data_IF_757349971064
#
_entry.id   IF_757349971064
#
_cell.length_a   1.000
_cell.length_b   1.000
_cell.length_c   1.000
_cell.angle_alpha   90.00
_cell.angle_beta   90.00
_cell.angle_gamma   90.00
#
_symmetry.space_group_name_H-M   'P 1'
#
loop_
_entity.id
_entity.type
_entity.pdbx_description
1 polymer ?
#
# COMPACT_ATOMS: atom_id res chain seq x y z
N UNK A 1 13.48 -16.94 5.62
CA UNK A 1 11.65 -17.57 5.70
C UNK A 1 11.12 -16.34 4.54
N UNK A 2 11.15 -15.05 5.39
CA UNK A 2 11.04 -14.02 4.29
C UNK A 2 11.16 -13.48 3.50
N UNK A 3 12.26 -13.90 2.97
CA UNK A 3 13.05 -13.65 1.86
C UNK A 3 12.89 -14.27 0.36
N UNK A 4 12.70 -15.87 0.78
CA UNK A 4 11.86 -16.64 -0.10
C UNK A 4 10.90 -16.18 -0.74
N UNK A 5 9.84 -15.87 0.75
CA UNK A 5 8.70 -16.04 0.59
C UNK A 5 8.32 -14.42 -0.87
N UNK A 6 9.39 -13.48 -0.60
CA UNK A 6 9.19 -11.75 -1.32
C UNK A 6 9.35 -12.78 -2.55
N UNK A 7 10.49 -13.34 -2.96
CA UNK A 7 10.88 -13.47 -4.45
C UNK A 7 10.02 -14.07 -4.95
N UNK A 8 9.02 -15.69 -4.70
CA UNK A 8 8.01 -16.20 -5.21
C UNK A 8 6.79 -15.60 -4.86
N UNK A 9 6.66 -14.61 -4.04
CA UNK A 9 5.28 -13.70 -4.70
C UNK A 9 5.84 -12.54 -5.79
N UNK A 10 7.17 -12.17 -5.98
CA UNK A 10 7.15 -11.34 -6.59
C UNK A 10 7.46 -12.11 -8.08
N UNK A 11 7.77 -13.48 -8.17
CA UNK A 11 8.49 -14.32 -9.70
C UNK A 11 6.92 -14.56 -10.04
N UNK A 12 5.72 -14.43 -9.37
CA UNK A 12 4.60 -14.75 -9.45
C UNK A 12 3.47 -13.29 -10.01
N UNK A 13 4.18 -12.77 -9.40
CA UNK A 13 3.60 -11.19 -9.89
C UNK A 13 4.08 -10.98 -11.50
N UNK A 14 5.00 -10.99 -11.45
CA UNK A 14 5.89 -11.44 -13.19
C UNK A 14 5.57 -12.13 -14.12
N UNK A 15 4.52 -12.81 -13.31
CA UNK A 15 4.12 -14.18 -14.66
C UNK A 15 2.75 -13.35 -14.91
N UNK A 16 2.19 -13.38 -13.50
CA UNK A 16 0.86 -13.41 -14.30
C UNK A 16 0.59 -11.49 -14.78
N UNK A 17 1.11 -10.73 -14.42
CA UNK A 17 1.16 -9.33 -15.24
C UNK A 17 1.49 -9.71 -17.28
N UNK A 18 2.93 -11.09 -17.01
CA UNK A 18 2.90 -10.95 -18.46
C UNK A 18 1.80 -11.88 -19.30
N UNK A 19 1.17 -12.66 -18.46
CA UNK A 19 0.02 -13.25 -18.88
C UNK A 19 -0.94 -12.63 -19.00
N UNK A 20 -1.25 -10.98 -19.52
CA UNK A 20 -2.24 -9.99 -19.26
C UNK A 20 -2.97 -10.75 -18.47
N UNK A 21 -2.85 -10.50 -17.26
CA UNK A 21 -4.09 -10.26 -16.23
C UNK A 21 -4.98 -9.38 -16.52
N UNK A 22 -4.29 -7.94 -16.49
CA UNK A 22 -5.10 -7.00 -16.52
C UNK A 22 -5.84 -6.53 -17.96
N UNK A 23 -5.91 -7.68 -18.81
CA UNK A 23 -6.57 -7.82 -20.01
C UNK A 23 -6.31 -5.69 -20.69
N UNK A 24 -5.17 -5.80 -20.27
CA UNK A 24 -4.61 -4.04 -21.24
C UNK A 24 -3.14 -4.35 -21.18
N UNK A 25 -2.73 -4.13 -22.99
CA UNK A 25 -1.68 -4.37 -23.28
C UNK A 25 -0.72 -3.49 -22.81
N UNK A 26 -0.93 -2.17 -22.47
CA UNK A 26 -0.14 -1.09 -22.15
C UNK A 26 0.69 -1.53 -20.95
N UNK A 27 -0.75 -2.09 -19.91
CA UNK A 27 0.14 -2.76 -18.51
C UNK A 27 0.90 -3.95 -18.82
N UNK A 28 0.76 -4.79 -19.43
CA UNK A 28 1.45 -5.76 -19.94
C UNK A 28 2.74 -5.67 -19.89
N UNK A 29 3.32 -4.72 -21.18
CA UNK A 29 3.95 -4.06 -22.00
C UNK A 29 5.13 -3.38 -21.02
N UNK A 30 4.63 -2.27 -20.63
CA UNK A 30 5.35 -0.94 -19.90
C UNK A 30 5.07 -1.18 -18.07
N UNK A 31 4.50 -2.34 -17.71
CA UNK A 31 4.14 -2.24 -16.04
C UNK A 31 5.71 -2.87 -15.41
N UNK A 32 5.79 -2.41 -13.97
CA UNK A 32 7.08 -2.78 -13.59
C UNK A 32 6.46 -3.61 -12.29
N UNK A 33 6.86 -4.69 -12.23
CA UNK A 33 6.07 -5.31 -10.20
C UNK A 33 7.04 -4.83 -9.59
N UNK A 34 6.39 -4.07 -8.38
CA UNK A 34 7.67 -3.76 -7.02
C UNK A 34 7.51 -4.87 -6.70
N UNK A 35 8.42 -4.72 -5.45
CA UNK A 35 8.52 -5.49 -4.34
C UNK A 35 7.68 -5.57 -3.06
N UNK A 36 6.89 -7.13 -3.18
CA UNK A 36 5.79 -6.90 -2.83
C UNK A 36 6.17 -6.47 -0.41
N UNK A 37 5.03 -6.14 -0.39
CA UNK A 37 4.80 -5.13 1.01
C UNK A 37 3.65 -6.45 1.60
N UNK A 38 4.05 -6.70 3.06
CA UNK A 38 3.11 -7.49 3.99
C UNK A 38 1.72 -6.45 4.33
N UNK A 39 0.84 -7.21 4.15
CA UNK A 39 -0.32 -6.32 4.94
C UNK A 39 -0.98 -7.03 6.33
N UNK A 40 -0.70 -6.36 6.97
CA UNK A 40 -0.32 -6.59 8.44
C UNK A 40 -2.09 -6.24 8.85
N UNK A 41 -2.27 -7.56 9.45
CA UNK A 41 -4.12 -7.62 10.52
C UNK A 41 -3.80 -6.84 11.60
N UNK A 42 -5.06 -7.09 12.48
CA UNK A 42 -4.74 -6.42 13.82
C UNK A 42 -4.13 -7.20 14.80
N UNK A 43 -4.04 -8.66 14.42
CA UNK A 43 -3.02 -9.37 15.82
C UNK A 43 -1.79 -8.96 14.99
N UNK A 44 -1.30 -8.32 14.38
CA UNK A 44 0.23 -8.42 13.91
C UNK A 44 0.59 -9.31 12.93
N UNK A 45 0.21 -9.87 12.66
CA UNK A 45 0.22 -10.97 11.58
C UNK A 45 0.38 -10.50 9.84
N UNK A 46 0.71 -10.84 9.15
CA UNK A 46 0.49 -10.63 7.60
C UNK A 46 -0.56 -11.81 7.36
N UNK A 47 -1.41 -11.12 6.15
CA UNK A 47 -2.88 -11.60 6.21
C UNK A 47 -2.93 -11.64 4.85
N UNK A 48 -1.83 -10.67 3.90
CA UNK A 48 -2.28 -10.82 2.62
C UNK A 48 -0.54 -10.26 2.29
N UNK A 49 -0.39 -10.17 0.87
CA UNK A 49 0.53 -9.38 0.22
C UNK A 49 0.09 -8.40 -0.79
N UNK A 50 0.83 -6.78 -0.65
CA UNK A 50 0.42 -6.35 -1.82
C UNK A 50 1.81 -5.73 -2.07
N UNK A 51 1.41 -5.98 -3.76
CA UNK A 51 2.51 -6.06 -5.21
C UNK A 51 1.80 -4.87 -6.39
N UNK A 52 3.27 -3.94 -5.91
CA UNK A 52 1.94 -2.68 -6.86
C UNK A 52 2.81 -3.37 -8.38
N UNK A 53 2.16 -2.52 -9.02
CA UNK A 53 2.48 -2.27 -10.44
C UNK A 53 2.86 -1.08 -10.85
N UNK A 54 3.73 -0.58 -11.63
CA UNK A 54 4.18 1.03 -11.80
C UNK A 54 4.57 1.00 -13.44
N UNK A 55 4.10 2.41 -14.02
CA UNK A 55 4.52 2.83 -15.07
C UNK A 55 5.10 4.31 -15.04
N UNK A 56 6.32 4.53 -14.84
CA UNK A 56 7.61 5.31 -14.83
C UNK A 56 6.97 5.35 -12.81
N UNK A 57 6.75 7.25 -12.69
CA UNK A 57 6.38 7.23 -11.27
C UNK A 57 5.30 6.90 -10.55
N UNK A 58 4.14 6.36 -11.75
CA UNK A 58 2.56 6.10 -11.03
C UNK A 58 2.19 4.89 -11.18
N UNK A 59 1.49 4.53 -9.79
CA UNK A 59 0.98 3.66 -9.48
C UNK A 59 -0.27 3.00 -10.23
N UNK A 60 0.07 1.98 -11.64
CA UNK A 60 -1.12 1.83 -12.40
C UNK A 60 -2.28 0.78 -11.90
N UNK A 61 -1.62 -0.03 -10.89
CA UNK A 61 -2.39 -1.12 -10.72
C UNK A 61 -2.02 -1.78 -8.96
N UNK A 62 -2.27 -2.67 -8.50
CA UNK A 62 -1.88 -3.75 -7.24
C UNK A 62 -2.34 -5.09 -7.54
N UNK A 63 -1.80 -6.10 -7.30
CA UNK A 63 -1.84 -7.47 -7.20
C UNK A 63 -2.14 -7.72 -5.57
N UNK A 64 -3.04 -8.37 -5.29
CA UNK A 64 -3.04 -9.15 -3.95
C UNK A 64 -3.12 -10.08 -3.48
N UNK A 65 -2.21 -10.61 -2.69
CA UNK A 65 -2.17 -12.51 -2.71
C UNK A 65 -2.35 -12.79 -1.13
N UNK A 66 -2.80 -13.66 -0.69
CA UNK A 66 -3.27 -14.74 0.36
C UNK A 66 -1.88 -14.93 0.24
N UNK A 67 -1.39 -15.60 2.04
CA UNK A 67 0.01 -16.15 2.39
C UNK A 67 0.23 -17.07 2.04
N UNK A 68 -0.76 -18.12 0.77
CA UNK A 68 -0.85 -19.27 0.47
C UNK A 68 -0.40 -19.26 -1.09
N UNK A 69 0.12 -17.81 -1.19
CA UNK A 69 0.13 -17.12 -2.79
C UNK A 69 -0.98 -17.20 -3.63
N UNK A 70 -1.80 -17.18 -3.22
CA UNK A 70 -2.90 -17.25 -4.23
C UNK A 70 -3.13 -15.82 -4.30
N UNK A 71 -3.56 -15.53 -5.67
CA UNK A 71 -4.09 -14.10 -6.49
C UNK A 71 -5.52 -13.93 -5.49
N UNK A 72 -5.46 -12.90 -4.63
CA UNK A 72 -7.06 -12.64 -4.29
C UNK A 72 -7.94 -11.86 -5.05
N UNK A 73 -7.50 -11.25 -6.05
CA UNK A 73 -7.72 -9.69 -6.41
C UNK A 73 -6.54 -8.90 -7.37
N UNK A 74 -6.81 -8.57 -8.69
CA UNK A 74 -6.47 -7.06 -9.10
C UNK A 74 -6.71 -6.48 -9.46
N UNK A 75 -6.30 -4.94 -9.19
CA UNK A 75 -7.69 -3.77 -8.91
C UNK A 75 -6.27 -2.61 -9.94
N UNK A 76 -7.01 -2.06 -10.89
CA UNK A 76 -6.34 -0.83 -11.05
C UNK A 76 -6.81 0.61 -10.94
N UNK A 77 -6.08 1.69 -11.10
CA UNK A 77 -6.04 3.36 -10.81
C UNK A 77 -6.46 3.79 -12.26
N UNK A 78 -5.85 3.21 -13.51
CA UNK A 78 -6.42 3.52 -14.95
C UNK A 78 -7.83 3.72 -14.91
N UNK A 79 -8.19 4.87 -15.23
CA UNK A 79 -9.55 5.19 -15.91
C UNK A 79 -9.22 5.06 -17.59
N UNK A 80 -8.39 5.06 -18.20
CA UNK A 80 -8.05 4.91 -19.66
C UNK A 80 -6.87 3.16 -19.69
N UNK A 81 -7.22 2.49 -20.54
CA UNK A 81 -6.36 1.56 -20.23
C UNK A 81 -4.85 2.05 -20.61
N UNK A 82 -5.33 3.09 -21.60
CA UNK A 82 -3.70 3.63 -22.32
C UNK A 82 -3.11 4.74 -21.93
N UNK A 83 -3.40 4.94 -20.27
CA UNK A 83 -3.04 6.36 -19.77
C UNK A 83 -2.48 5.99 -18.55
N UNK A 84 -1.59 6.91 -17.96
CA UNK A 84 -1.49 6.76 -16.09
C UNK A 84 -1.77 8.47 -15.93
N UNK A 85 -2.79 8.90 -16.80
CA UNK A 85 -3.20 10.08 -15.90
C UNK A 85 -4.16 9.94 -14.87
N UNK A 86 -4.18 10.50 -13.92
CA UNK A 86 -4.57 10.45 -12.95
C UNK A 86 -4.79 9.38 -11.69
N UNK A 87 -3.28 8.09 -12.31
CA UNK A 87 -2.85 7.46 -11.47
C UNK A 87 -2.24 8.18 -10.28
N UNK A 88 -2.14 7.39 -8.93
CA UNK A 88 -1.62 8.13 -8.04
C UNK A 88 -0.08 8.01 -8.40
N UNK A 89 0.41 8.31 -7.55
CA UNK A 89 2.32 8.43 -7.52
C UNK A 89 2.61 7.13 -6.51
N UNK A 90 3.35 6.30 -7.12
CA UNK A 90 3.71 5.40 -6.57
C UNK A 90 4.38 5.50 -4.93
N UNK A 91 4.91 6.56 -4.89
CA UNK A 91 5.68 6.71 -3.65
C UNK A 91 4.54 7.11 -2.10
N UNK A 92 3.23 7.47 -2.73
CA UNK A 92 2.50 7.44 -2.08
C UNK A 92 1.80 6.56 -1.50
N UNK A 93 2.19 4.70 -1.38
CA UNK A 93 1.74 3.56 -1.44
C UNK A 93 3.01 2.76 -1.66
N UNK A 94 3.73 2.66 -2.03
CA UNK A 94 5.07 1.48 -2.10
C UNK A 94 6.40 2.11 -1.10
N UNK A 95 6.62 3.31 -1.01
CA UNK A 95 7.89 3.35 -0.22
C UNK A 95 7.16 4.36 1.24
N UNK A 96 7.72 3.14 2.57
CA UNK A 96 7.26 3.65 3.50
C UNK A 96 8.58 4.65 4.09
N UNK A 97 9.25 4.80 3.80
CA UNK A 97 10.15 6.08 3.97
C UNK A 97 9.92 7.88 3.69
N UNK A 98 9.16 7.32 2.64
CA UNK A 98 7.99 8.73 2.03
C UNK A 98 6.72 8.35 3.02
N UNK A 99 6.01 7.53 3.59
CA UNK A 99 4.78 8.02 4.17
C UNK A 99 5.34 7.95 5.20
N UNK A 100 6.73 7.97 6.15
CA UNK A 100 7.14 8.35 7.38
C UNK A 100 7.50 9.75 7.46
N UNK A 101 8.11 9.76 6.24
CA UNK A 101 8.45 11.84 6.25
C UNK A 101 6.70 12.21 5.76
N UNK A 102 6.05 12.22 5.17
CA UNK A 102 5.11 12.61 4.68
C UNK A 102 4.08 12.90 6.41
N UNK A 103 4.27 11.40 7.12
CA UNK A 103 3.16 12.09 8.08
C UNK A 103 4.25 12.91 9.31
N UNK A 104 5.15 13.10 9.58
CA UNK A 104 6.44 13.54 10.05
C UNK A 104 6.07 15.31 10.16
N UNK A 105 5.75 15.66 8.81
CA UNK A 105 5.50 17.05 8.50
C UNK A 105 3.96 17.09 8.75
N UNK A 106 3.26 16.48 9.41
CA UNK A 106 1.84 16.23 9.80
C UNK A 106 1.00 16.39 10.99
N UNK A 107 1.90 15.71 12.27
CA UNK A 107 1.89 15.38 13.72
C UNK A 107 2.90 16.81 14.30
N UNK A 108 2.20 16.73 15.37
CA UNK A 108 2.98 17.91 16.51
C UNK A 108 4.52 17.76 16.68
N UNK A 109 5.57 18.65 16.54
CA UNK A 109 7.14 18.18 17.05
C UNK A 109 7.35 17.13 17.74
N UNK A 110 6.48 16.91 18.82
CA UNK A 110 7.00 16.22 20.09
C UNK A 110 6.81 14.75 19.80
N UNK A 111 5.32 14.55 18.86
CA UNK A 111 5.00 13.66 18.86
C UNK A 111 5.99 12.61 18.19
N UNK A 112 5.61 11.17 18.26
CA UNK A 112 6.75 10.25 18.41
C UNK A 112 6.01 9.42 17.00
N UNK A 113 6.66 8.82 15.71
CA UNK A 113 6.17 7.80 15.00
C UNK A 113 6.54 6.51 15.72
N UNK A 114 5.65 5.94 15.91
CA UNK A 114 6.40 4.45 16.67
C UNK A 114 6.66 3.16 15.56
N UNK A 115 5.15 3.46 15.04
CA UNK A 115 5.75 2.67 13.47
C UNK A 115 5.01 2.90 12.27
N UNK A 116 5.02 2.14 11.11
CA UNK A 116 4.33 2.17 9.85
C UNK A 116 4.64 1.36 8.99
N UNK A 117 3.37 0.61 9.46
CA UNK A 117 3.21 -0.96 8.52
C UNK A 117 1.62 -0.52 7.40
N UNK A 118 1.98 -1.01 6.03
CA UNK A 118 0.71 -1.56 5.18
C UNK A 118 -0.19 -2.87 6.01
N UNK A 119 -1.27 -2.10 5.95
CA UNK A 119 -2.88 -2.41 6.93
C UNK A 119 -4.14 -2.04 6.03
N UNK A 120 -5.14 -2.23 6.60
CA UNK A 120 -6.35 -2.12 5.87
C UNK A 120 -7.54 -1.11 6.87
N UNK A 121 -8.15 -0.54 6.39
CA UNK A 121 -9.55 0.33 6.82
C UNK A 121 -10.57 -0.29 6.74
N UNK A 122 -10.80 -0.75 7.86
CA UNK A 122 -12.24 -2.18 8.19
C UNK A 122 -12.34 -3.31 7.14
N UNK A 123 -12.17 -3.36 6.19
CA UNK A 123 -11.92 -4.57 5.06
C UNK A 123 -10.65 -4.33 4.35
N UNK A 124 -10.35 -5.93 4.08
CA UNK A 124 -8.76 -6.16 3.50
C UNK A 124 -9.03 -5.25 2.39
N UNK A 125 -9.83 -5.06 1.47
CA UNK A 125 -9.82 -4.65 0.14
C UNK A 125 -9.64 -3.12 0.26
N UNK A 126 -9.49 -2.28 1.37
CA UNK A 126 -9.39 -0.78 1.34
C UNK A 126 -7.80 -0.95 2.05
N UNK A 127 -6.58 -1.28 0.97
CA UNK A 127 -5.41 -1.53 1.53
C UNK A 127 -4.72 0.24 2.57
N UNK A 128 -4.06 0.91 3.29
CA UNK A 128 -3.86 1.93 3.75
C UNK A 128 -2.81 1.55 4.75
N UNK A 129 -1.49 2.53 4.47
CA UNK A 129 -0.81 2.72 5.25
C UNK A 129 -1.22 3.27 7.13
N UNK A 130 -1.17 2.12 8.07
CA UNK A 130 -1.57 2.79 9.16
C UNK A 130 -0.05 3.32 9.87
N UNK A 131 0.00 4.35 10.54
CA UNK A 131 1.22 4.98 11.20
C UNK A 131 0.34 4.91 12.86
N UNK A 132 1.31 4.65 13.80
CA UNK A 132 1.20 4.69 15.00
C UNK A 132 2.14 5.75 15.82
N UNK A 133 1.58 6.89 16.10
CA UNK A 133 1.94 8.23 16.97
C UNK A 133 1.89 7.84 17.98
N UNK A 134 2.80 8.14 18.44
CA UNK A 134 2.69 7.96 19.95
C UNK A 134 2.63 10.24 20.81
N UNK A 135 1.79 10.23 21.56
CA UNK A 135 1.91 11.59 21.85
C UNK A 135 2.52 12.12 23.15
N UNK A 136 2.76 13.44 22.98
CA UNK A 136 3.06 14.06 24.46
C UNK A 136 2.63 13.09 25.54
N UNK A 137 1.36 13.30 25.43
CA UNK A 137 1.20 12.56 27.14
C UNK A 137 0.72 11.18 27.17
N UNK A 138 1.41 10.34 26.43
CA UNK A 138 1.90 9.39 26.61
C UNK A 138 1.04 8.32 25.90
N UNK A 139 -0.46 8.69 25.19
CA UNK A 139 -1.17 8.07 24.67
C UNK A 139 -0.80 7.64 23.15
N UNK A 140 -1.89 6.88 22.47
CA UNK A 140 -1.62 6.44 20.84
C UNK A 140 -2.93 7.00 20.53
N UNK A 141 -2.44 7.31 19.13
CA UNK A 141 -3.31 7.10 18.03
C UNK A 141 -2.91 6.41 16.73
N UNK A 142 -3.44 6.36 15.88
CA UNK A 142 -3.12 5.56 14.56
C UNK A 142 -3.52 6.06 13.22
N UNK A 143 -2.73 6.99 12.65
CA UNK A 143 -3.12 7.50 11.41
C UNK A 143 -2.96 6.62 10.26
N UNK A 144 -3.97 6.82 9.37
CA UNK A 144 -4.50 5.87 8.06
C UNK A 144 -3.74 7.28 7.01
N UNK A 145 -2.74 6.58 6.05
CA UNK A 145 -2.22 7.09 4.61
C UNK A 145 -2.97 6.42 3.98
N UNK A 146 -3.50 6.73 2.57
CA UNK A 146 -4.28 6.12 1.76
C UNK A 146 -3.85 7.14 0.50
N UNK A 147 -2.87 6.90 -0.37
CA UNK A 147 -2.12 7.42 -1.35
C UNK A 147 -1.66 8.83 -0.33
N UNK A 148 -2.66 10.02 -1.01
CA UNK A 148 -2.11 11.61 -0.88
C UNK A 148 -3.59 11.98 0.51
N UNK A 149 -3.99 11.19 1.15
CA UNK A 149 -4.92 11.66 1.99
C UNK A 149 -4.57 10.94 3.32
N UNK A 150 -5.01 11.63 4.40
CA UNK A 150 -4.29 11.11 6.01
C UNK A 150 -5.47 11.37 6.84
N UNK A 151 -5.96 10.77 7.65
CA UNK A 151 -6.85 10.85 8.08
C UNK A 151 -6.44 10.26 9.75
N UNK A 152 -7.19 10.36 11.06
CA UNK A 152 -7.27 9.50 11.97
C UNK A 152 -8.00 8.49 11.87
N UNK A 153 -7.66 7.36 12.16
CA UNK A 153 -8.73 6.47 12.12
C UNK A 153 -8.48 5.58 13.62
N UNK A 154 -7.98 6.38 14.59
CA UNK A 154 -7.93 5.51 16.22
C UNK A 154 -9.21 5.35 16.79
N UNK A 155 -10.69 5.64 16.02
CA UNK A 155 -11.99 6.02 17.09
C UNK A 155 -13.19 5.68 15.96
N UNK A 156 -13.17 4.89 14.81
CA UNK A 156 -14.66 5.08 14.03
C UNK A 156 -14.76 5.93 13.39
N UNK A 157 -14.43 6.94 14.04
CA UNK A 157 -14.36 8.52 13.19
C UNK A 157 -13.81 8.94 12.18
N UNK A 158 -13.64 9.22 11.18
CA UNK A 158 -12.66 9.39 10.15
C UNK A 158 -12.41 11.29 10.44
N UNK A 159 -10.91 11.32 11.06
CA UNK A 159 -11.20 13.19 10.86
C UNK A 159 -9.99 13.11 9.97
N UNK A 160 -10.43 13.97 9.37
CA UNK A 160 -8.69 14.23 8.35
C UNK A 160 -8.02 15.36 9.06
N UNK A 161 -6.46 14.45 8.57
CA UNK A 161 -5.45 15.52 8.81
C UNK A 161 -5.10 16.18 7.95
N UNK A 162 -4.55 17.51 7.88
CA UNK A 162 -4.79 18.47 6.47
C UNK A 162 -3.31 17.41 5.83
#
# INVERSE_FOLDING_TARGET
MQKDMNQRIHSKAIHLLKSNIAQNDFVTRKGVVNQPIPIVGPDEKTVSWYVGITIDSFLVGYLQFDTDLNLMRYSTFQRHPSSTKNCPLAKHWLDPEFIMAFIRDRIEPDDEIVAAFLSYDKHPTRPVWMVRVREIDGSTRTICVAGEYVYDCSNGGDRIIG
#
